data_IF_126765816921
#
_entry.id   IF_126765816921
#
_cell.length_a   1.000
_cell.length_b   1.000
_cell.length_c   1.000
_cell.angle_alpha   90.00
_cell.angle_beta   90.00
_cell.angle_gamma   90.00
#
_symmetry.space_group_name_H-M   'P 1'
#
loop_
_entity.id
_entity.type
_entity.pdbx_description
1 polymer ?
#
# COMPACT_ATOMS: atom_id res chain seq x y z
N UNK A 1 47.58 -73.40 -16.59
CA UNK A 1 46.88 -73.90 -17.73
C UNK A 1 45.93 -72.97 -18.58
N UNK A 2 45.57 -73.20 -19.78
CA UNK A 2 45.19 -72.51 -20.72
C UNK A 2 44.07 -71.35 -20.25
N UNK A 3 44.61 -69.51 -20.21
CA UNK A 3 44.26 -69.03 -21.79
C UNK A 3 43.32 -69.22 -22.93
N UNK A 4 41.92 -68.52 -22.68
CA UNK A 4 41.24 -68.45 -23.94
C UNK A 4 41.01 -67.25 -24.63
N UNK A 5 41.52 -67.39 -25.93
CA UNK A 5 41.15 -66.08 -26.57
C UNK A 5 39.68 -66.38 -27.58
N UNK A 6 39.68 -65.37 -28.10
CA UNK A 6 38.17 -65.62 -29.36
C UNK A 6 37.97 -64.12 -29.16
N UNK A 7 38.24 -63.26 -29.85
CA UNK A 7 38.41 -62.74 -31.51
C UNK A 7 37.21 -61.77 -31.60
N UNK A 8 37.74 -60.97 -32.57
CA UNK A 8 37.19 -60.00 -33.56
C UNK A 8 35.60 -59.27 -32.98
N UNK A 9 35.96 -57.92 -33.63
CA UNK A 9 35.72 -57.15 -34.70
C UNK A 9 34.10 -56.88 -35.17
N UNK A 10 34.16 -55.82 -35.57
CA UNK A 10 34.32 -54.80 -36.68
C UNK A 10 33.04 -53.40 -36.37
N UNK A 11 33.46 -52.22 -36.74
CA UNK A 11 32.50 -51.03 -37.38
C UNK A 11 31.31 -50.88 -36.98
N UNK A 12 31.69 -49.46 -36.52
CA UNK A 12 30.69 -48.11 -37.28
C UNK A 12 29.84 -47.96 -37.89
N UNK A 13 28.34 -47.28 -37.42
CA UNK A 13 28.27 -46.11 -37.87
C UNK A 13 27.21 -45.68 -37.26
N UNK A 14 27.68 -44.20 -37.05
CA UNK A 14 26.71 -42.74 -36.42
C UNK A 14 25.12 -43.20 -37.11
N UNK A 15 24.06 -42.95 -36.40
CA UNK A 15 22.71 -43.03 -36.43
C UNK A 15 22.22 -41.63 -35.99
N UNK A 16 22.08 -40.30 -36.80
CA UNK A 16 21.43 -39.64 -36.07
C UNK A 16 19.54 -40.31 -36.11
N UNK A 17 19.24 -39.73 -34.68
CA UNK A 17 17.61 -39.82 -35.27
C UNK A 17 17.04 -38.91 -34.60
N UNK A 18 15.89 -38.40 -35.89
CA UNK A 18 15.43 -37.60 -36.01
C UNK A 18 14.35 -37.12 -34.19
N UNK A 19 14.47 -36.01 -33.86
CA UNK A 19 13.69 -35.49 -32.74
C UNK A 19 12.29 -34.90 -33.60
N UNK A 20 11.48 -35.67 -33.81
CA UNK A 20 9.76 -35.30 -34.11
C UNK A 20 9.12 -34.36 -33.17
N UNK A 21 9.10 -32.51 -33.73
CA UNK A 21 8.54 -32.00 -32.91
C UNK A 21 6.98 -32.02 -33.21
N UNK A 22 6.45 -32.39 -32.23
CA UNK A 22 5.32 -32.87 -31.93
C UNK A 22 3.96 -31.66 -31.64
N UNK A 23 3.49 -30.55 -32.34
CA UNK A 23 2.87 -29.35 -31.97
C UNK A 23 1.70 -29.85 -32.12
N UNK A 24 1.34 -29.88 -30.61
CA UNK A 24 -0.17 -29.80 -29.89
C UNK A 24 -0.43 -28.32 -30.13
N UNK A 25 -2.13 -28.27 -30.76
CA UNK A 25 -3.41 -27.06 -31.00
C UNK A 25 -3.19 -26.68 -29.92
N UNK A 26 -2.83 -25.91 -29.27
CA UNK A 26 -3.80 -25.41 -27.95
C UNK A 26 -4.93 -24.66 -28.30
N UNK A 27 -6.18 -24.66 -28.20
CA UNK A 27 -7.45 -24.70 -27.93
C UNK A 27 -7.65 -23.45 -27.32
N UNK A 28 -7.42 -22.06 -27.30
CA UNK A 28 -7.71 -21.10 -27.17
C UNK A 28 -9.28 -20.99 -27.41
N UNK A 29 -10.11 -21.31 -26.37
CA UNK A 29 -11.75 -20.98 -26.45
C UNK A 29 -11.46 -19.43 -25.75
N UNK A 30 -12.76 -18.84 -26.18
CA UNK A 30 -12.88 -17.29 -26.19
C UNK A 30 -12.88 -16.82 -24.81
N UNK A 31 -12.16 -15.99 -24.33
CA UNK A 31 -12.02 -15.02 -23.48
C UNK A 31 -13.46 -15.35 -23.13
N UNK A 32 -13.85 -15.25 -21.24
CA UNK A 32 -14.76 -15.01 -20.83
C UNK A 32 -14.45 -13.21 -20.53
N UNK A 33 -15.86 -12.17 -21.13
CA UNK A 33 -14.77 -10.73 -20.64
C UNK A 33 -14.87 -10.88 -18.87
N UNK A 34 -14.20 -9.98 -18.46
CA UNK A 34 -14.05 -9.53 -17.35
C UNK A 34 -15.28 -9.30 -16.49
N UNK A 35 -15.59 -9.75 -15.22
CA UNK A 35 -16.85 -9.81 -14.60
C UNK A 35 -17.11 -8.12 -14.66
N UNK A 36 -18.06 -7.57 -15.22
CA UNK A 36 -18.82 -6.12 -15.03
C UNK A 36 -18.81 -5.56 -13.15
N UNK A 37 -17.69 -4.88 -12.67
CA UNK A 37 -17.29 -4.80 -11.23
C UNK A 37 -19.00 -3.81 -10.85
N UNK A 38 -19.48 -4.51 -10.14
CA UNK A 38 -20.70 -4.09 -9.51
C UNK A 38 -21.08 -2.21 -8.95
N UNK A 39 -22.37 -1.59 -9.63
CA UNK A 39 -22.40 -0.27 -9.47
C UNK A 39 -23.13 -0.46 -8.17
N UNK A 40 -22.46 -0.67 -7.26
CA UNK A 40 -22.59 -0.15 -5.77
C UNK A 40 -21.68 0.50 -4.83
N UNK A 41 -20.75 0.73 -5.59
CA UNK A 41 -19.48 1.53 -4.73
C UNK A 41 -19.66 3.12 -5.05
N UNK A 42 -20.07 3.50 -5.97
CA UNK A 42 -20.13 4.83 -6.66
C UNK A 42 -20.78 5.90 -5.95
N UNK A 43 -22.10 5.26 -4.87
CA UNK A 43 -22.94 5.80 -4.86
C UNK A 43 -22.33 6.36 -2.94
N UNK A 44 -21.57 5.93 -2.07
CA UNK A 44 -20.85 6.18 -0.76
C UNK A 44 -19.67 7.14 -1.32
N UNK A 45 -18.75 6.97 -2.45
CA UNK A 45 -17.27 7.98 -2.34
C UNK A 45 -18.58 9.09 -3.18
N UNK A 46 -18.79 9.46 -3.91
CA UNK A 46 -19.28 10.55 -4.51
C UNK A 46 -20.09 11.42 -3.02
N UNK A 47 -20.63 10.94 -1.87
CA UNK A 47 -20.81 11.72 -0.97
C UNK A 47 -19.79 11.81 0.24
N UNK A 48 -18.80 11.34 0.35
CA UNK A 48 -17.28 11.08 0.77
C UNK A 48 -16.13 12.46 -0.03
N UNK A 49 -16.51 12.43 -1.17
CA UNK A 49 -15.80 13.65 -1.91
C UNK A 49 -16.08 14.64 -1.81
N UNK A 50 -17.13 15.19 -1.20
CA UNK A 50 -17.94 16.68 -1.03
C UNK A 50 -17.64 16.91 0.12
N UNK A 51 -16.86 15.73 1.25
CA UNK A 51 -17.25 16.22 2.89
C UNK A 51 -15.57 16.37 2.52
N UNK A 52 -14.85 15.84 2.05
CA UNK A 52 -13.08 15.88 2.08
C UNK A 52 -12.98 17.05 1.63
N UNK A 53 -11.47 17.80 1.90
CA UNK A 53 -10.79 18.86 1.25
C UNK A 53 -8.52 17.91 1.78
N UNK A 54 -8.37 19.49 1.07
CA UNK A 54 -6.94 19.12 0.63
C UNK A 54 -6.58 19.12 1.98
N UNK A 55 -5.30 18.21 2.52
CA UNK A 55 -4.55 17.67 3.56
C UNK A 55 -5.36 17.01 4.64
N UNK A 56 -6.65 16.92 4.43
CA UNK A 56 -7.05 15.54 4.75
C UNK A 56 -6.16 14.01 5.31
N UNK A 57 -6.39 13.47 6.57
CA UNK A 57 -5.15 12.47 6.73
C UNK A 57 -6.56 11.20 6.61
N UNK A 58 -6.28 10.64 5.64
CA UNK A 58 -7.14 9.17 5.19
C UNK A 58 -6.58 8.32 5.81
N UNK A 59 -7.23 7.37 6.35
CA UNK A 59 -6.47 5.89 6.68
C UNK A 59 -7.50 4.86 6.35
N UNK A 60 -7.13 3.74 5.90
CA UNK A 60 -7.67 2.34 6.01
C UNK A 60 -7.34 1.03 6.56
N UNK A 61 -7.94 0.53 6.40
CA UNK A 61 -7.60 -1.39 6.81
C UNK A 61 -7.65 -2.07 5.29
N UNK A 62 -6.75 -2.01 4.54
CA UNK A 62 -5.98 -3.08 3.81
C UNK A 62 -6.67 -4.67 3.96
N UNK A 63 -6.64 -5.33 2.72
CA UNK A 63 -6.62 -6.84 2.59
C UNK A 63 -5.05 -7.76 2.14
N UNK A 64 -4.29 -6.25 2.44
CA UNK A 64 -2.80 -6.96 2.06
C UNK A 64 -2.42 -8.17 3.07
N UNK A 65 -0.77 -8.55 2.47
CA UNK A 65 -0.13 -9.84 3.48
C UNK A 65 0.37 -8.69 4.78
N UNK A 66 0.71 -7.19 4.97
CA UNK A 66 1.31 -7.00 5.91
C UNK A 66 0.31 -6.05 6.78
N UNK A 67 -0.91 -6.43 6.06
CA UNK A 67 -1.79 -5.09 6.77
C UNK A 67 -2.37 -5.54 8.23
N UNK A 68 -2.30 -6.97 8.95
CA UNK A 68 -2.37 -6.79 9.96
C UNK A 68 -1.24 -6.62 11.03
N UNK A 69 0.17 -7.10 10.43
CA UNK A 69 1.25 -6.16 10.95
C UNK A 69 1.59 -4.65 10.89
N UNK A 70 0.96 -4.48 10.15
CA UNK A 70 0.76 -2.41 10.59
C UNK A 70 -0.21 -2.07 10.95
N UNK A 71 -1.54 -2.83 11.29
CA UNK A 71 -2.38 -2.20 12.47
C UNK A 71 -1.96 -3.18 13.69
N UNK A 72 -1.34 -4.01 13.96
CA UNK A 72 -1.06 -4.23 15.42
C UNK A 72 -0.22 -3.76 16.41
N UNK A 73 0.62 -3.08 14.93
CA UNK A 73 1.47 -1.89 15.82
C UNK A 73 1.18 -0.80 16.60
N UNK A 74 -0.05 -0.60 16.12
CA UNK A 74 -0.77 0.80 16.54
C UNK A 74 -1.13 0.46 18.58
N UNK A 75 -0.86 1.50 19.35
CA UNK A 75 -0.92 1.42 20.64
C UNK A 75 -2.20 1.78 21.28
N UNK A 76 -3.10 2.06 20.51
CA UNK A 76 -4.75 2.75 21.10
C UNK A 76 -5.23 1.86 20.27
N UNK A 77 -5.77 2.16 18.91
CA UNK A 77 -6.77 1.71 18.41
C UNK A 77 -5.88 0.62 16.82
N UNK A 78 -6.50 -0.59 17.19
CA UNK A 78 -6.25 -1.28 16.14
C UNK A 78 -6.93 -1.58 14.75
N UNK A 79 -7.30 -0.39 13.92
CA UNK A 79 -8.07 -0.23 12.59
C UNK A 79 -7.61 -0.54 12.00
N UNK A 80 -6.57 0.91 11.28
CA UNK A 80 -5.78 0.83 10.36
C UNK A 80 -4.69 0.20 10.10
N UNK A 81 -4.30 -0.02 8.84
CA UNK A 81 -2.75 -0.76 8.46
C UNK A 81 -2.12 0.78 7.41
N UNK A 82 -2.82 1.73 6.62
CA UNK A 82 -2.19 2.08 5.81
C UNK A 82 -3.00 3.97 6.02
N UNK A 83 -2.38 4.74 5.67
CA UNK A 83 -2.41 5.96 5.58
C UNK A 83 -1.71 7.08 4.07
N UNK A 84 -2.60 8.19 3.84
CA UNK A 84 -2.27 8.85 3.08
C UNK A 84 -2.70 10.49 3.28
N UNK A 85 -2.35 11.19 2.68
CA UNK A 85 -2.83 12.59 2.76
C UNK A 85 -4.30 13.26 1.25
N UNK A 86 -4.94 13.86 1.51
CA UNK A 86 -6.02 13.76 0.39
C UNK A 86 -5.47 15.25 -0.24
N UNK A 87 -5.59 14.69 -1.47
CA UNK A 87 -5.28 16.10 -2.45
C UNK A 87 -5.86 16.05 -3.67
N UNK A 88 -6.30 17.22 -3.87
CA UNK A 88 -7.05 17.65 -5.58
C UNK A 88 -6.33 17.25 -6.71
N UNK A 89 -6.63 16.42 -7.55
CA UNK A 89 -6.28 15.86 -9.01
C UNK A 89 -6.99 16.85 -10.06
N UNK A 90 -6.41 16.44 -11.17
CA UNK A 90 -7.30 16.76 -12.09
C UNK A 90 -8.98 16.67 -12.57
N UNK A 91 -8.92 15.07 -12.01
CA UNK A 91 -10.04 14.46 -12.09
C UNK A 91 -11.01 14.27 -10.98
N UNK A 92 -10.57 14.71 -9.96
CA UNK A 92 -11.42 14.98 -8.90
C UNK A 92 -10.41 14.50 -7.38
N UNK A 93 -10.88 14.15 -6.56
CA UNK A 93 -9.66 14.13 -5.08
C UNK A 93 -8.54 12.67 -5.34
N UNK A 94 -7.68 12.80 -5.21
CA UNK A 94 -6.84 11.61 -4.63
C UNK A 94 -5.96 11.60 -3.64
N UNK A 95 -5.36 10.83 -3.19
CA UNK A 95 -4.38 10.47 -1.80
C UNK A 95 -2.75 10.09 -2.26
N UNK A 96 -2.19 10.91 -1.96
CA UNK A 96 -0.44 10.71 -1.68
C UNK A 96 -0.36 9.67 -0.51
N UNK A 97 -0.02 8.72 -0.99
CA UNK A 97 0.38 7.93 0.13
C UNK A 97 1.95 7.24 -0.54
N UNK A 98 2.75 6.70 0.46
CA UNK A 98 3.89 5.79 0.29
C UNK A 98 3.41 4.39 0.31
N UNK A 99 3.46 3.26 -0.62
CA UNK A 99 3.05 1.74 -0.74
C UNK A 99 4.51 0.88 -1.16
N UNK A 100 4.85 0.33 -0.68
CA UNK A 100 5.54 -1.08 -1.19
C UNK A 100 4.75 -2.50 -1.83
N UNK A 101 5.30 -2.83 -3.13
CA UNK A 101 4.82 -4.31 -3.17
C UNK A 101 4.48 -5.62 -2.35
N UNK A 102 3.60 -6.07 -2.20
CA UNK A 102 3.29 -7.25 -0.94
C UNK A 102 4.83 -7.85 -1.07
N UNK A 103 5.47 -8.46 -2.45
CA UNK A 103 6.28 -9.46 -2.36
C UNK A 103 7.75 -8.70 -2.97
N UNK A 104 7.80 -8.03 -3.32
CA UNK A 104 8.75 -7.03 -3.80
C UNK A 104 9.45 -6.26 -2.84
N UNK A 105 8.68 -5.40 -1.79
CA UNK A 105 8.62 -4.63 -0.79
C UNK A 105 9.71 -3.46 -1.79
N UNK A 106 9.38 -3.25 -3.00
CA UNK A 106 9.99 -2.22 -3.94
C UNK A 106 8.55 -1.51 -4.31
N UNK A 107 8.88 0.01 -4.36
CA UNK A 107 7.83 1.18 -4.58
C UNK A 107 8.38 2.18 -3.99
N UNK A 108 7.13 3.35 -4.21
CA UNK A 108 7.21 4.71 -3.56
C UNK A 108 6.42 5.62 -2.87
N UNK A 109 6.28 6.50 -2.73
CA UNK A 109 5.45 7.67 -2.80
C UNK A 109 4.82 8.19 -3.88
N UNK A 110 3.39 7.77 -4.03
CA UNK A 110 2.76 7.93 -5.48
C UNK A 110 1.30 8.79 -5.25
N UNK A 111 0.93 9.29 -6.23
CA UNK A 111 -0.80 9.71 -6.33
C UNK A 111 -1.46 8.74 -6.67
N UNK A 112 -2.84 8.17 -5.90
CA UNK A 112 -3.68 7.31 -6.70
C UNK A 112 -5.34 7.85 -6.74
N UNK A 113 -6.03 7.87 -7.71
CA UNK A 113 -7.61 8.26 -7.17
C UNK A 113 -8.36 7.92 -5.65
N UNK A 114 -8.63 8.47 -5.13
CA UNK A 114 -9.63 8.07 -3.96
C UNK A 114 -10.38 7.08 -4.17
N UNK A 115 -10.70 6.54 -5.41
CA UNK A 115 -11.48 5.25 -5.65
C UNK A 115 -10.65 4.16 -5.55
N UNK A 116 -9.34 4.27 -5.42
CA UNK A 116 -8.71 3.10 -6.27
C UNK A 116 -7.75 3.14 -4.38
N UNK A 117 -7.44 4.07 -4.09
CA UNK A 117 -7.25 4.18 -2.82
C UNK A 117 -8.41 3.43 -1.59
N UNK A 118 -9.66 4.02 -2.15
CA UNK A 118 -10.85 2.95 -1.41
C UNK A 118 -11.01 1.40 -1.75
N UNK A 119 -10.31 1.15 -3.10
CA UNK A 119 -11.26 -0.03 -3.66
C UNK A 119 -11.12 -1.24 -2.89
N UNK A 120 -10.30 -1.57 -1.96
CA UNK A 120 -9.75 -2.92 -1.03
C UNK A 120 -10.12 -2.37 0.33
N UNK A 121 -10.57 -1.19 0.72
CA UNK A 121 -10.58 -0.82 1.86
C UNK A 121 -11.76 -1.41 2.66
N UNK A 122 -11.25 -2.66 3.69
CA UNK A 122 -12.31 -3.34 4.48
C UNK A 122 -13.12 -2.07 5.36
N UNK A 123 -11.82 -1.33 6.21
CA UNK A 123 -12.59 -0.07 6.84
C UNK A 123 -11.94 1.34 6.38
N UNK A 124 -12.34 2.68 7.01
CA UNK A 124 -11.65 3.72 6.80
C UNK A 124 -12.14 4.88 7.65
N UNK A 125 -11.69 5.49 7.99
CA UNK A 125 -11.65 6.71 8.62
C UNK A 125 -10.59 8.03 7.94
N UNK A 126 -10.93 9.18 7.81
CA UNK A 126 -11.08 10.41 7.27
C UNK A 126 -10.46 11.87 8.64
N UNK A 127 -9.69 12.47 8.84
CA UNK A 127 -9.16 13.19 10.08
C UNK A 127 -8.53 14.60 9.61
N UNK A 128 -9.31 15.48 10.06
CA UNK A 128 -8.37 17.05 9.89
C UNK A 128 -8.19 17.70 10.59
N UNK A 129 -6.95 18.45 10.39
CA UNK A 129 -6.91 19.31 11.74
C UNK A 129 -7.39 20.38 11.50
N UNK A 130 -8.26 20.55 13.14
CA UNK A 130 -8.83 21.84 13.32
C UNK A 130 -7.56 22.82 14.15
N UNK A 131 -6.91 23.63 12.90
CA UNK A 131 -6.70 24.64 13.47
C UNK A 131 -5.93 25.72 12.96
N UNK A 132 -6.31 27.05 13.01
CA UNK A 132 -6.19 27.67 12.14
C UNK A 132 -4.61 28.03 11.29
N UNK A 133 -3.71 28.05 12.57
CA UNK A 133 -1.74 27.82 11.90
C UNK A 133 -1.80 26.95 10.65
N UNK A 134 -2.47 26.01 11.26
CA UNK A 134 -2.12 24.81 10.05
C UNK A 134 -3.03 24.58 9.02
N UNK A 135 -2.59 24.81 7.60
CA UNK A 135 -3.33 24.59 6.73
C UNK A 135 -2.96 23.51 5.78
N UNK A 136 -4.49 23.03 5.33
CA UNK A 136 -4.28 21.48 4.56
C UNK A 136 -3.57 21.75 3.13
N UNK A 137 -3.88 22.72 2.61
CA UNK A 137 -3.19 22.87 1.64
C UNK A 137 -1.47 22.79 1.79
N UNK A 138 -1.12 23.06 2.84
CA UNK A 138 0.49 23.39 3.05
C UNK A 138 0.75 21.39 3.43
N UNK A 139 0.07 21.01 4.22
CA UNK A 139 -0.05 19.25 4.28
C UNK A 139 -0.05 18.81 2.95
N UNK A 140 -1.23 19.04 1.90
CA UNK A 140 -0.81 18.59 0.77
C UNK A 140 0.04 18.82 -0.42
N UNK A 141 0.65 19.69 -0.17
CA UNK A 141 1.76 20.39 -1.11
C UNK A 141 3.05 19.90 -0.33
N UNK A 142 3.08 19.63 1.14
CA UNK A 142 4.44 18.68 1.61
C UNK A 142 4.51 17.37 1.24
N UNK A 143 3.43 16.81 1.67
CA UNK A 143 2.73 15.59 0.88
C UNK A 143 3.11 15.23 -0.90
N UNK A 144 3.34 16.43 -1.47
CA UNK A 144 3.28 16.36 -3.09
C UNK A 144 4.93 16.25 -3.63
N UNK A 145 5.60 16.95 -2.63
CA UNK A 145 7.29 17.58 -2.74
C UNK A 145 7.84 15.63 -2.42
N UNK A 146 7.07 15.11 -1.64
CA UNK A 146 7.74 13.28 -1.37
C UNK A 146 7.29 12.43 -2.54
N UNK A 147 6.36 12.91 -3.54
CA UNK A 147 6.22 12.16 -4.96
C UNK A 147 8.02 11.26 -5.21
N UNK A 148 7.76 10.20 -5.48
CA UNK A 148 9.07 9.45 -6.15
C UNK A 148 9.71 8.76 -4.96
N UNK A 149 9.72 9.40 -3.81
CA UNK A 149 10.57 8.95 -2.59
C UNK A 149 10.79 7.62 -2.26
N UNK A 150 11.51 6.16 -2.71
CA UNK A 150 11.44 5.04 -2.33
C UNK A 150 10.53 4.79 -1.01
N UNK A 151 9.65 3.67 -1.20
CA UNK A 151 9.42 3.02 -0.06
C UNK A 151 10.12 2.46 0.95
N UNK A 152 9.97 2.72 2.03
CA UNK A 152 10.92 2.32 3.13
C UNK A 152 10.78 0.96 3.96
N UNK A 153 10.92 -0.10 3.56
CA UNK A 153 10.73 -1.26 3.60
C UNK A 153 11.16 -1.68 5.40
N UNK A 154 12.38 -1.04 6.15
CA UNK A 154 12.89 -1.77 6.88
C UNK A 154 12.13 -0.40 8.47
N UNK A 155 11.60 0.44 8.14
CA UNK A 155 10.89 1.62 8.92
C UNK A 155 12.00 2.83 9.49
N UNK A 156 13.09 2.51 9.14
CA UNK A 156 13.78 3.55 9.38
C UNK A 156 13.71 5.14 9.43
N UNK A 157 13.14 5.21 10.49
CA UNK A 157 13.11 7.03 10.77
C UNK A 157 14.47 7.82 10.70
N UNK A 158 15.49 7.09 10.90
CA UNK A 158 16.92 7.75 10.79
C UNK A 158 17.61 7.79 9.43
N UNK A 159 16.95 7.54 8.57
CA UNK A 159 17.38 7.76 6.80
C UNK A 159 17.39 9.10 6.47
N UNK A 160 17.45 9.73 7.07
CA UNK A 160 17.08 11.45 6.99
C UNK A 160 16.37 11.34 5.92
N UNK A 161 15.13 10.84 5.59
CA UNK A 161 14.00 11.29 5.02
C UNK A 161 14.48 10.43 3.39
N UNK A 162 15.09 9.55 3.47
CA UNK A 162 15.93 9.54 2.04
C UNK A 162 14.58 8.20 1.34
N UNK A 163 13.93 7.33 2.38
CA UNK A 163 12.88 6.50 1.94
C UNK A 163 11.82 7.11 2.53
N UNK A 164 10.12 6.80 2.37
CA UNK A 164 9.33 6.76 3.70
C UNK A 164 7.76 5.29 3.30
N UNK A 165 7.50 5.03 4.52
CA UNK A 165 6.46 4.38 4.42
C UNK A 165 5.34 5.25 4.93
N UNK A 166 3.69 4.46 4.82
CA UNK A 166 2.48 5.33 4.81
C UNK A 166 2.64 6.60 5.59
N UNK A 167 2.88 5.95 7.07
CA UNK A 167 2.62 7.06 8.38
C UNK A 167 3.55 7.76 8.23
N UNK A 168 5.05 7.34 7.79
CA UNK A 168 6.02 8.59 8.11
C UNK A 168 5.45 9.51 7.03
N UNK A 169 5.08 9.26 5.82
CA UNK A 169 4.80 10.64 4.86
C UNK A 169 3.74 11.72 5.70
N UNK A 170 2.75 10.91 6.07
CA UNK A 170 1.67 11.60 6.87
C UNK A 170 1.97 12.59 8.23
N UNK A 171 3.13 11.66 8.72
CA UNK A 171 3.83 12.61 9.94
C UNK A 171 4.40 13.59 9.75
N UNK A 172 5.85 13.57 8.40
CA UNK A 172 6.54 14.79 8.05
C UNK A 172 5.73 15.62 6.93
N UNK A 173 4.66 15.45 6.42
CA UNK A 173 3.40 16.06 5.61
C UNK A 173 3.00 17.18 6.73
N UNK A 174 2.45 16.71 7.91
CA UNK A 174 1.74 17.40 9.07
C UNK A 174 2.83 18.48 9.83
N UNK A 175 3.58 17.65 10.36
CA UNK A 175 4.76 18.50 11.26
C UNK A 175 5.14 19.45 10.41
N UNK A 176 5.63 18.80 8.81
CA UNK A 176 6.49 20.13 8.53
C UNK A 176 5.12 21.45 7.81
N UNK A 177 3.98 20.97 7.84
CA UNK A 177 3.21 22.26 7.99
C UNK A 177 2.40 22.93 9.06
N UNK A 178 2.90 22.38 10.07
CA UNK A 178 2.42 22.77 11.65
C UNK A 178 3.65 23.54 11.85
N UNK A 179 5.08 23.32 12.16
CA UNK A 179 6.09 23.79 12.17
C UNK A 179 6.25 23.25 13.71
N UNK A 180 5.77 22.67 13.99
CA UNK A 180 5.73 21.49 15.76
C UNK A 180 5.49 20.30 15.05
N UNK A 181 5.66 19.38 16.39
CA UNK A 181 5.39 17.75 16.35
C UNK A 181 3.97 18.08 16.59
N UNK A 182 3.16 17.48 15.81
CA UNK A 182 1.59 16.79 16.07
C UNK A 182 1.67 15.49 15.94
N UNK A 183 2.12 14.53 15.09
CA UNK A 183 2.14 13.48 14.97
C UNK A 183 3.65 13.14 15.96
N UNK A 184 3.92 11.59 16.86
CA UNK A 184 4.96 11.82 17.23
C UNK A 184 5.55 10.27 16.33
N UNK A 185 6.09 9.46 17.47
CA UNK A 185 6.49 8.26 16.99
C UNK A 185 5.14 7.08 18.53
N UNK A 186 5.58 5.96 18.21
CA UNK A 186 5.31 5.41 19.15
C UNK A 186 6.79 4.04 19.03
N UNK A 187 7.51 3.45 20.50
CA UNK A 187 8.13 2.93 20.37
C UNK A 187 7.56 1.20 20.98
N UNK A 188 8.27 -0.08 19.76
CA UNK A 188 8.18 -0.89 19.52
C UNK A 188 9.53 -1.66 19.46
N UNK A 189 9.57 -2.74 20.94
CA UNK A 189 10.47 -3.30 21.15
C UNK A 189 12.01 -2.46 21.14
N UNK A 190 11.72 -0.58 21.53
CA UNK A 190 12.91 -0.27 21.52
C UNK A 190 13.12 0.43 20.44
N UNK A 191 12.62 0.27 19.25
CA UNK A 191 12.75 0.98 17.76
C UNK A 191 11.37 1.81 17.73
N UNK A 192 11.88 3.25 17.60
CA UNK A 192 10.90 4.31 17.11
C UNK A 192 9.98 3.90 15.93
N UNK A 193 8.72 3.94 16.09
CA UNK A 193 8.44 4.09 14.13
C UNK A 193 6.78 4.98 14.58
N UNK A 194 5.99 5.23 13.06
CA UNK A 194 5.24 6.30 13.04
C UNK A 194 3.96 5.06 13.16
N UNK A 195 3.10 4.48 13.87
CA UNK A 195 2.09 3.80 14.03
C UNK A 195 1.24 4.72 13.40
N UNK A 196 -0.23 4.09 12.76
CA UNK A 196 -1.26 4.13 11.93
C UNK A 196 -2.00 5.33 13.44
N UNK A 197 -2.31 4.65 14.55
CA UNK A 197 -2.79 5.80 15.25
C UNK A 197 -2.47 6.89 16.04
N UNK A 198 -1.05 7.16 15.96
CA UNK A 198 -0.18 8.58 15.88
C UNK A 198 -0.48 9.82 14.69
N UNK A 199 -1.25 9.04 13.77
CA UNK A 199 -2.00 9.67 12.35
C UNK A 199 -2.95 10.57 13.27
N UNK A 200 -3.80 10.31 14.42
CA UNK A 200 -4.84 10.94 14.06
C UNK A 200 -5.01 11.19 16.05
N UNK A 201 -4.43 10.50 16.79
CA UNK A 201 -4.26 10.72 18.16
C UNK A 201 -4.10 11.93 18.95
N UNK A 202 -3.77 12.67 18.01
CA UNK A 202 -3.62 14.52 18.60
C UNK A 202 -4.81 15.14 18.77
N UNK A 203 -4.80 15.90 19.67
CA UNK A 203 -6.28 16.35 19.88
C UNK A 203 -6.71 17.73 19.32
N UNK A 204 -5.76 17.88 18.13
CA UNK A 204 -5.84 18.60 16.74
C UNK A 204 -6.75 18.23 15.50
N UNK A 205 -6.50 16.75 15.67
CA UNK A 205 -7.51 15.90 14.96
C UNK A 205 -8.90 15.72 15.51
N UNK A 206 -9.33 16.33 14.06
CA UNK A 206 -11.31 15.76 14.60
C UNK A 206 -11.23 14.75 13.14
N UNK A 207 -12.66 13.81 13.65
CA UNK A 207 -12.67 12.70 12.69
C UNK A 207 -13.74 13.46 11.74
N UNK A 208 -13.81 13.32 10.39
CA UNK A 208 -14.85 14.09 9.26
C UNK A 208 -15.73 12.94 8.66
N UNK A 209 -15.28 11.54 8.52
CA UNK A 209 -16.02 10.65 7.89
C UNK A 209 -15.36 9.48 8.69
N UNK A 210 -15.86 8.33 9.02
CA UNK A 210 -15.87 7.34 8.71
C UNK A 210 -16.73 5.74 7.90
N UNK A 211 -15.98 5.16 8.12
CA UNK A 211 -17.01 3.53 7.75
C UNK A 211 -16.40 2.67 8.02
N UNK A 212 -17.29 2.63 10.00
CA UNK A 212 -17.35 2.02 11.03
C UNK A 212 -18.36 0.41 9.79
N UNK A 213 -17.12 -0.54 9.80
CA UNK A 213 -17.74 -1.80 9.62
C UNK A 213 -17.81 -2.68 10.71
N UNK A 214 -17.19 -2.19 11.88
CA UNK A 214 -16.93 -3.42 13.12
C UNK A 214 -18.15 -3.53 14.01
N UNK A 215 -18.93 -3.60 14.00
CA UNK A 215 -20.41 -3.93 14.97
C UNK A 215 -19.03 -5.28 15.12
N UNK A 216 -18.28 -4.74 16.99
CA UNK A 216 -17.95 -5.31 18.21
C UNK A 216 -19.21 -5.61 19.20
N UNK A 217 -19.62 -7.00 18.34
CA UNK A 217 -20.76 -7.28 19.26
C UNK A 217 -20.57 -6.79 20.86
N UNK A 218 -21.58 -6.58 21.67
CA UNK A 218 -21.74 -6.24 23.08
C UNK A 218 -21.33 -7.92 23.38
N UNK A 219 -20.41 -7.80 24.70
CA UNK A 219 -20.48 -8.82 25.81
C UNK A 219 -19.58 -8.32 26.67
#
# INVERSE_FOLDING_TARGET
>A
MASGKCTCSRRSRSVLLFLSLLLVPVLTGPALPPPCVTHCAEISIGKLERLLVEGDVILRYGNGFWSPLCRDVSSREKRFSHAGIVVSGHDGLGVIHASGGEFTGSGAVSHEPLEAFLASAIDYSVYRIDNERVSGKRIAGNAAALIGRPFDRAFDLDDGGRRMYCTELVRDAVNNAAGFTVIGTTSVHGTAIVAPDDCYAHALFRKVADKTTFQGTGG
#
